data_IF_041089546042
#
_entry.id   IF_041089546042
#
_cell.length_a   1.000
_cell.length_b   1.000
_cell.length_c   1.000
_cell.angle_alpha   90.00
_cell.angle_beta   90.00
_cell.angle_gamma   90.00
#
_symmetry.space_group_name_H-M   'P 1'
#
loop_
_entity.id
_entity.type
_entity.pdbx_description
1 polymer ?
#
# COMPACT_ATOMS: atom_id res chain seq x y z
N UNK A 1 13.35 14.79 4.98
CA UNK A 1 12.56 13.16 5.08
C UNK A 1 13.01 12.70 3.44
N UNK A 2 13.84 12.66 2.82
CA UNK A 2 14.09 12.05 1.16
C UNK A 2 13.45 11.14 0.56
N UNK A 3 13.13 12.07 -0.64
CA UNK A 3 12.46 10.77 -1.71
C UNK A 3 12.59 9.28 -1.27
N UNK A 4 13.64 8.79 -1.80
CA UNK A 4 14.08 7.48 -1.46
C UNK A 4 13.46 6.71 -0.04
N UNK A 5 13.35 7.52 1.24
CA UNK A 5 13.12 7.39 2.11
C UNK A 5 11.02 7.44 2.73
N UNK A 6 10.81 8.07 1.93
CA UNK A 6 8.95 8.33 1.72
C UNK A 6 8.73 7.00 0.96
N UNK A 7 9.34 6.89 -0.24
CA UNK A 7 8.48 5.38 -1.32
C UNK A 7 9.12 4.05 -0.51
N UNK A 8 10.28 4.47 0.17
CA UNK A 8 10.87 3.01 0.77
C UNK A 8 9.45 3.00 1.75
N UNK A 9 8.99 3.89 2.58
CA UNK A 9 8.03 3.68 3.90
C UNK A 9 6.95 3.01 3.18
N UNK A 10 6.56 3.83 2.31
CA UNK A 10 5.47 3.35 1.59
C UNK A 10 5.09 1.88 0.95
N UNK A 11 6.03 1.24 0.47
CA UNK A 11 5.99 0.30 -0.08
C UNK A 11 6.39 -0.80 1.14
N UNK A 12 7.22 -0.36 1.86
CA UNK A 12 7.12 -1.09 3.69
C UNK A 12 5.77 -1.22 4.21
N UNK A 13 4.61 -0.81 4.53
CA UNK A 13 3.72 -0.57 4.72
C UNK A 13 2.74 -1.43 4.32
N UNK A 14 2.82 -0.72 2.83
CA UNK A 14 2.23 -1.72 1.78
C UNK A 14 2.37 -3.31 1.92
N UNK A 15 3.52 -3.57 2.30
CA UNK A 15 3.74 -5.47 1.86
C UNK A 15 3.16 -5.58 3.67
N UNK A 16 3.48 -5.09 4.35
CA UNK A 16 3.04 -5.40 6.09
C UNK A 16 1.30 -5.60 5.83
N UNK A 17 1.05 -4.05 5.04
CA UNK A 17 -0.25 -4.88 5.26
C UNK A 17 -1.24 -6.33 4.90
N UNK A 18 -0.75 -6.27 3.40
CA UNK A 18 -0.98 -7.77 2.25
C UNK A 18 -0.73 -8.86 3.16
N UNK A 19 0.77 -8.34 3.59
CA UNK A 19 0.65 -10.22 4.42
C UNK A 19 -0.11 -10.21 6.21
N UNK A 20 -0.55 -9.38 6.82
CA UNK A 20 -1.33 -9.12 7.72
C UNK A 20 -2.58 -9.62 7.31
N UNK A 21 -2.64 -9.35 6.00
CA UNK A 21 -4.82 -9.59 4.81
C UNK A 21 -4.65 -11.50 5.09
N UNK A 22 -3.06 -11.59 4.81
CA UNK A 22 -3.04 -12.91 4.45
C UNK A 22 -3.03 -14.18 5.67
N UNK A 23 -2.25 -13.40 6.46
CA UNK A 23 -2.40 -14.47 7.84
C UNK A 23 -4.10 -14.01 8.82
N UNK A 24 -4.30 -13.00 9.03
CA UNK A 24 -5.87 -12.60 9.96
C UNK A 24 -7.33 -13.12 9.50
N UNK A 25 -7.15 -12.60 7.66
CA UNK A 25 -8.59 -13.01 6.72
C UNK A 25 -8.60 -14.23 6.52
N UNK A 26 -9.90 -14.80 7.05
CA UNK A 26 -9.88 -16.31 6.92
C UNK A 26 -10.69 -16.66 5.69
N UNK A 27 -11.61 -15.55 5.55
CA UNK A 27 -12.79 -15.44 4.18
C UNK A 27 -12.08 -15.28 3.17
N UNK A 28 -12.04 -16.14 2.33
CA UNK A 28 -11.62 -15.49 0.81
C UNK A 28 -11.56 -14.58 -0.20
N UNK A 29 -13.15 -14.20 -0.01
CA UNK A 29 -13.72 -13.33 -0.99
C UNK A 29 -13.27 -12.06 -0.20
N UNK A 30 -13.56 -11.86 1.36
CA UNK A 30 -13.36 -10.49 2.20
C UNK A 30 -11.60 -10.12 2.18
N UNK A 31 -10.69 -11.59 1.69
CA UNK A 31 -9.50 -11.60 1.55
C UNK A 31 -9.52 -10.73 0.42
N UNK A 32 -9.89 -11.29 -0.50
CA UNK A 32 -9.76 -10.37 -2.17
C UNK A 32 -9.76 -9.20 -2.12
N UNK A 33 -11.36 -8.61 -1.63
CA UNK A 33 -11.46 -7.32 -1.49
C UNK A 33 -10.45 -6.09 -0.78
N UNK A 34 -10.22 -7.17 0.75
CA UNK A 34 -8.84 -6.16 1.17
C UNK A 34 -7.86 -5.56 0.40
N UNK A 35 -7.39 -7.32 0.16
CA UNK A 35 -6.01 -6.78 -1.25
C UNK A 35 -6.50 -6.11 -1.73
N UNK A 36 -7.06 -6.00 -2.82
CA UNK A 36 -7.84 -4.95 -4.15
C UNK A 36 -7.93 -3.51 -3.56
N UNK A 37 -8.27 -3.44 -2.15
CA UNK A 37 -8.54 -2.08 -1.62
C UNK A 37 -7.14 -1.44 -1.50
N UNK A 38 -6.14 -2.78 -0.67
CA UNK A 38 -4.88 -2.12 -0.53
C UNK A 38 -4.35 -2.08 -1.55
N UNK A 39 -3.98 -2.54 -2.85
CA UNK A 39 -3.53 -1.96 -3.59
C UNK A 39 -4.15 -0.81 -5.01
N UNK A 40 -4.80 0.05 -4.24
CA UNK A 40 -6.00 0.97 -5.13
C UNK A 40 -5.21 1.87 -4.02
N UNK A 41 -5.06 2.00 -2.99
CA UNK A 41 -4.73 2.68 -1.94
C UNK A 41 -3.13 3.33 -1.96
N UNK A 42 -2.42 1.95 -2.44
CA UNK A 42 -1.16 2.10 -2.38
C UNK A 42 -0.71 2.70 -3.86
N UNK A 43 -1.25 2.57 -4.85
CA UNK A 43 -1.12 3.44 -6.38
C UNK A 43 -1.60 4.55 -6.17
N UNK A 44 -2.45 4.99 -5.13
CA UNK A 44 -3.25 6.43 -4.87
C UNK A 44 -2.43 6.75 -4.45
N UNK A 45 -1.65 6.56 -3.12
CA UNK A 45 -0.23 7.23 -2.65
C UNK A 45 0.72 7.13 -3.57
N UNK A 46 1.04 6.50 -3.66
CA UNK A 46 2.36 6.59 -4.48
C UNK A 46 2.26 7.76 -5.70
N UNK A 47 1.48 7.49 -6.85
CA UNK A 47 0.64 8.45 -7.67
C UNK A 47 0.85 10.01 -6.69
N UNK A 48 0.32 10.46 -5.70
CA UNK A 48 -0.03 11.64 -5.21
C UNK A 48 1.51 11.82 -4.43
N UNK A 49 2.56 11.01 -4.10
CA UNK A 49 3.97 11.28 -4.10
C UNK A 49 4.39 12.20 -5.02
N UNK A 50 4.04 10.76 -6.47
CA UNK A 50 4.72 11.57 -7.68
C UNK A 50 4.73 12.99 -8.08
N UNK A 51 2.79 13.66 -7.80
CA UNK A 51 2.35 14.88 -8.23
C UNK A 51 3.07 15.67 -7.40
N UNK A 52 3.00 15.17 -5.99
CA UNK A 52 3.68 16.67 -5.06
C UNK A 52 5.09 17.27 -4.95
N UNK A 53 5.50 16.07 -5.86
CA UNK A 53 7.27 16.24 -5.53
C UNK A 53 7.35 16.72 -7.09
N UNK A 54 6.44 16.62 -7.75
CA UNK A 54 6.39 17.64 -9.66
C UNK A 54 5.99 19.40 -9.31
N UNK A 55 5.40 19.90 -8.43
CA UNK A 55 4.76 21.14 -7.84
C UNK A 55 6.16 21.67 -6.88
#
# INVERSE_FOLDING_TARGET
MDKLNKQQILTDVYEKFIYTIGVVCQNNREKSIAITNAETAYLWAKKSLEENEQK
#
